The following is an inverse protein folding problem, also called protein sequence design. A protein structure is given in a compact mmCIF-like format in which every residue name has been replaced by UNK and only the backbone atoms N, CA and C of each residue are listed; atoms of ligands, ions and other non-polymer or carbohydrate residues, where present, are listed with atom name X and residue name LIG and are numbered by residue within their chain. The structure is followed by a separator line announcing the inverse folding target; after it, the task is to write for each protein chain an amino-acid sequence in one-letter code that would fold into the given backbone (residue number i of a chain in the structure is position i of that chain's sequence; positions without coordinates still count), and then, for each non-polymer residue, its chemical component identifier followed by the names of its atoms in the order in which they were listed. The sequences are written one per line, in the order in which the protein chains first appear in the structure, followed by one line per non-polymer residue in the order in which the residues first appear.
data_IF_736049784959
#
_entry.id   IF_736049784959
#
_cell.length_a   1.000
_cell.length_b   1.000
_cell.length_c   1.000
_cell.angle_alpha   90.00
_cell.angle_beta   90.00
_cell.angle_gamma   90.00
#
_symmetry.space_group_name_H-M   'P 1'
#
loop_
_entity.id
_entity.type
_entity.pdbx_description
1 polymer ?
#
# COMPACT_ATOMS: atom_id res chain seq x y z
N UNK A 1 -5.94 23.24 -11.88
CA UNK A 1 -5.58 22.63 -11.18
C UNK A 1 -5.29 23.22 -9.74
N UNK A 2 -4.55 24.09 -9.64
CA UNK A 2 -4.53 24.71 -8.19
C UNK A 2 -5.32 24.44 -7.19
N UNK A 3 -6.76 24.18 -7.48
CA UNK A 3 -7.82 24.58 -6.77
C UNK A 3 -8.20 23.01 -6.11
N UNK A 4 -7.80 22.03 -6.01
CA UNK A 4 -8.32 21.12 -5.46
C UNK A 4 -7.09 20.47 -4.46
N UNK A 5 -6.10 20.89 -4.07
CA UNK A 5 -4.95 20.44 -2.95
C UNK A 5 -4.88 21.73 -1.75
N UNK A 6 -6.46 21.06 -1.34
CA UNK A 6 -6.27 21.91 -0.06
C UNK A 6 -5.42 20.91 1.27
N UNK A 7 -4.08 21.78 1.09
CA UNK A 7 -3.31 21.19 2.23
C UNK A 7 -3.21 21.40 3.57
N UNK A 8 -3.67 20.49 4.32
CA UNK A 8 -3.85 21.52 6.29
C UNK A 8 -2.09 20.51 6.29
N UNK A 9 -1.80 21.36 6.92
CA UNK A 9 -0.48 21.28 7.65
C UNK A 9 -0.73 20.82 8.83
N UNK A 10 -1.06 19.18 9.31
CA UNK A 10 -1.11 19.20 10.53
C UNK A 10 -0.05 18.06 11.27
N UNK A 11 0.58 18.43 12.57
CA UNK A 11 2.20 17.53 12.75
C UNK A 11 2.33 17.53 11.97
N UNK A 12 3.24 18.29 11.21
CA UNK A 12 4.77 17.95 10.10
C UNK A 12 4.16 16.71 8.81
N UNK A 13 2.62 16.50 8.47
CA UNK A 13 2.06 15.46 7.63
C UNK A 13 0.86 16.53 6.39
N UNK A 14 1.34 16.45 5.07
CA UNK A 14 0.68 17.26 4.54
C UNK A 14 -0.59 16.29 4.45
N UNK A 15 -2.00 16.87 4.06
CA UNK A 15 -3.18 16.06 3.72
C UNK A 15 -3.73 16.87 2.28
N UNK A 16 -3.82 15.49 1.64
CA UNK A 16 -4.38 16.26 0.27
C UNK A 16 -5.92 15.45 0.37
N UNK A 17 -6.80 16.03 -0.79
CA UNK A 17 -8.10 15.40 -0.73
C UNK A 17 -8.28 15.01 -1.98
N UNK A 18 -8.53 14.05 -2.42
CA UNK A 18 -9.02 13.47 -3.76
C UNK A 18 -9.92 14.33 -4.62
N UNK A 19 -10.05 13.94 -6.03
CA UNK A 19 -11.39 14.48 -6.66
C UNK A 19 -12.95 13.66 -5.98
N UNK A 20 -13.91 14.55 -6.26
CA UNK A 20 -15.13 14.11 -5.72
C UNK A 20 -15.74 12.91 -6.60
N UNK A 21 -15.88 13.01 -7.78
CA UNK A 21 -16.68 12.83 -9.00
C UNK A 21 -15.66 11.56 -9.53
N UNK A 22 -14.55 11.64 -9.14
CA UNK A 22 -13.61 10.70 -9.93
C UNK A 22 -12.54 9.68 -9.29
N UNK A 23 -11.91 8.76 -9.12
CA UNK A 23 -11.01 7.98 -8.72
C UNK A 23 -9.48 8.43 -8.76
N UNK A 24 -8.93 8.19 -7.57
CA UNK A 24 -7.22 9.06 -7.61
C UNK A 24 -6.66 8.01 -8.67
N UNK A 25 -6.13 8.30 -9.57
CA UNK A 25 -5.10 7.66 -10.40
C UNK A 25 -3.60 7.60 -10.06
N UNK A 26 -2.97 7.16 -11.13
CA UNK A 26 -1.58 7.30 -10.78
C UNK A 26 -1.13 8.91 -11.21
N UNK A 27 -1.66 9.64 -12.05
CA UNK A 27 -1.00 10.88 -12.09
C UNK A 27 -1.52 11.93 -10.87
N UNK A 28 -2.66 11.60 -10.72
CA UNK A 28 -2.84 12.07 -9.37
C UNK A 28 -1.92 12.47 -8.36
N UNK A 29 -1.68 11.00 -8.07
CA UNK A 29 -0.56 10.88 -6.98
C UNK A 29 1.04 11.26 -7.58
N UNK A 30 1.30 11.01 -8.36
CA UNK A 30 2.55 11.68 -9.10
C UNK A 30 2.43 13.07 -8.82
N UNK A 31 1.85 14.05 -9.21
CA UNK A 31 1.01 15.46 -8.62
C UNK A 31 1.48 15.53 -7.60
N UNK A 32 1.25 14.87 -6.52
CA UNK A 32 0.68 14.58 -4.85
C UNK A 32 2.66 14.74 -4.49
N UNK A 33 3.25 13.41 -4.90
CA UNK A 33 4.59 13.47 -4.61
C UNK A 33 5.58 14.10 -5.37
N UNK A 34 5.30 15.38 -6.27
CA UNK A 34 5.55 16.25 -7.06
C UNK A 34 5.90 17.51 -5.95
N UNK A 35 4.35 17.73 -5.42
CA UNK A 35 4.18 18.74 -4.37
C UNK A 35 4.84 18.46 -3.28
N UNK A 36 4.89 17.21 -2.71
CA UNK A 36 5.67 17.06 -1.28
C UNK A 36 6.81 17.52 -1.38
N UNK A 37 7.43 17.53 -2.73
CA UNK A 37 9.02 17.52 -3.38
C UNK A 37 9.22 19.09 -2.44
N UNK A 38 8.07 19.69 -3.67
CA UNK A 38 8.41 21.04 -3.81
C UNK A 38 7.90 22.23 -1.99
N UNK A 39 7.41 21.53 -1.33
CA UNK A 39 7.55 21.96 -0.09
C UNK A 39 8.27 21.26 1.12
N UNK A 40 8.60 20.44 0.68
CA UNK A 40 9.71 19.55 1.48
C UNK A 40 8.92 18.89 2.39
N UNK A 41 8.04 18.36 1.82
CA UNK A 41 6.98 17.28 2.95
C UNK A 41 7.27 15.83 2.89
N UNK A 42 7.71 15.22 3.99
CA UNK A 42 8.26 14.14 3.92
C UNK A 42 7.09 12.80 4.21
N UNK A 43 5.71 13.45 4.41
CA UNK A 43 4.80 12.46 5.12
C UNK A 43 3.11 13.88 4.44
N UNK A 44 2.52 12.47 3.50
CA UNK A 44 1.47 12.75 3.00
C UNK A 44 0.18 11.94 3.10
N UNK A 45 -0.99 12.19 3.58
CA UNK A 45 -2.29 11.41 3.88
C UNK A 45 -2.58 11.95 2.66
N UNK A 46 -3.31 11.06 1.29
CA UNK A 46 -4.32 11.03 0.36
C UNK A 46 -5.25 10.75 0.96
N UNK A 47 -6.33 11.89 1.00
CA UNK A 47 -8.24 11.16 1.30
C UNK A 47 -8.83 11.30 -0.05
N UNK A 48 -9.62 10.32 -0.23
CA UNK A 48 -10.10 10.03 -1.61
C UNK A 48 -11.47 9.24 -1.07
N UNK A 49 -12.79 9.41 -2.16
CA UNK A 49 -14.07 8.57 -2.13
C UNK A 49 -13.92 6.99 -2.96
N UNK A 50 -13.14 7.64 -4.02
CA UNK A 50 -12.40 6.12 -4.63
C UNK A 50 -10.73 6.24 -5.01
N UNK A 51 -9.90 5.18 -5.52
CA UNK A 51 -8.96 4.65 -5.95
C UNK A 51 -8.81 4.11 -6.55
N UNK A 52 -8.28 4.03 -8.07
CA UNK A 52 -8.07 2.72 -9.44
C UNK A 52 -7.55 1.73 -8.19
N UNK A 53 -8.28 1.04 -9.02
CA UNK A 53 -7.74 -0.61 -8.95
C UNK A 53 -5.88 -0.76 -9.35
N UNK A 54 -5.22 -1.55 -8.34
CA UNK A 54 -3.67 -1.72 -8.93
C UNK A 54 -3.37 -0.57 -8.87
N UNK A 55 -3.58 0.36 -8.48
CA UNK A 55 -2.72 2.11 -7.97
C UNK A 55 -1.93 1.65 -7.57
N UNK A 56 -2.13 0.61 -6.57
CA UNK A 56 -0.64 0.40 -5.20
C UNK A 56 -0.47 -1.24 -5.51
N UNK A 57 0.65 -1.61 -5.23
CA UNK A 57 1.84 -0.97 -4.65
C UNK A 57 2.79 -0.04 -5.01
N UNK A 58 3.19 -0.10 -6.67
CA UNK A 58 3.51 0.23 -7.40
C UNK A 58 3.83 2.00 -7.52
N UNK A 59 2.73 2.94 -6.91
CA UNK A 59 3.16 4.06 -6.47
C UNK A 59 3.52 4.38 -5.19
N UNK A 60 2.98 3.63 -4.17
CA UNK A 60 3.54 3.76 -2.82
C UNK A 60 5.26 3.07 -3.04
N UNK A 61 6.08 2.06 -3.31
CA UNK A 61 7.11 2.31 -3.61
C UNK A 61 7.80 3.38 -4.08
N UNK A 62 7.24 4.12 -5.44
CA UNK A 62 7.80 4.79 -6.07
C UNK A 62 7.95 6.18 -4.74
N UNK A 63 7.15 6.84 -4.29
CA UNK A 63 6.91 7.57 -3.23
C UNK A 63 7.66 7.39 -2.28
N UNK A 64 8.16 6.54 -1.43
CA UNK A 64 8.93 5.76 -1.23
C UNK A 64 10.63 5.81 -1.35
N UNK A 65 10.95 5.60 -2.54
CA UNK A 65 12.16 6.13 -3.47
C UNK A 65 12.84 7.22 -3.38
N UNK A 66 11.56 8.07 -3.09
CA UNK A 66 11.45 9.49 -3.25
C UNK A 66 11.60 10.36 -2.30
N UNK A 67 11.49 9.33 -0.78
CA UNK A 67 11.90 9.64 0.37
C UNK A 67 9.96 10.51 1.01
N UNK A 68 9.21 10.07 0.52
CA UNK A 68 7.79 10.49 1.06
C UNK A 68 7.23 9.35 1.32
N UNK A 69 6.44 9.26 2.57
CA UNK A 69 5.36 7.98 3.45
C UNK A 69 4.30 8.81 2.92
N UNK A 70 3.46 8.10 1.71
CA UNK A 70 2.44 8.32 1.37
C UNK A 70 1.55 7.43 1.98
N UNK A 71 0.24 7.75 2.31
CA UNK A 71 -0.59 7.24 3.28
C UNK A 71 -2.06 7.31 2.66
N UNK A 72 -2.49 6.55 2.01
CA UNK A 72 -3.95 6.41 1.25
C UNK A 72 -5.05 6.58 2.13
N UNK A 73 -5.86 6.98 1.67
CA UNK A 73 -7.25 6.95 3.01
C UNK A 73 -8.29 7.04 2.04
N UNK A 74 -9.29 6.13 2.35
CA UNK A 74 -10.61 6.28 2.03
C UNK A 74 -11.77 7.57 2.89
N UNK A 75 -12.61 8.03 2.25
CA UNK A 75 -13.28 8.98 3.00
C UNK A 75 -14.57 8.55 2.92
N UNK A 76 -15.55 8.48 3.74
CA UNK A 76 -16.79 7.36 4.29
C UNK A 76 -17.61 7.88 4.25
N UNK A 77 -18.85 7.77 3.68
CA UNK A 77 -20.06 8.55 3.01
C UNK A 77 -20.67 9.12 4.06
N UNK A 78 -20.42 9.14 5.18
CA UNK A 78 -20.86 9.34 6.50
C UNK A 78 -20.22 10.48 7.21
N UNK A 79 -19.22 11.17 6.28
CA UNK A 79 -18.59 12.31 5.50
C UNK A 79 -19.77 13.79 5.62
N UNK A 80 -20.57 12.90 4.71
CA UNK A 80 -21.99 13.90 4.39
C UNK A 80 -23.10 13.74 5.41
N UNK A 81 -23.08 13.35 6.39
CA UNK A 81 -24.12 13.03 7.54
C UNK A 81 -23.56 14.05 8.76
N UNK A 82 -24.79 14.97 8.81
CA UNK A 82 -24.16 15.85 9.59
C UNK A 82 -24.02 15.72 11.25
N UNK A 83 -25.22 14.65 11.62
CA UNK A 83 -25.27 14.32 12.94
C UNK A 83 -23.80 13.05 13.06
N UNK A 84 -23.56 12.60 12.50
CA UNK A 84 -21.93 11.64 12.41
C UNK A 84 -20.87 12.89 12.65
N UNK A 85 -21.01 13.64 11.80
CA UNK A 85 -19.73 14.60 12.17
C UNK A 85 -19.93 15.32 12.66
N UNK A 86 -20.89 15.90 13.97
CA UNK A 86 -21.46 16.41 14.97
C UNK A 86 -20.71 15.47 16.28
N UNK A 87 -20.79 14.33 15.98
CA UNK A 87 -20.73 13.40 17.15
C UNK A 87 -19.24 12.95 16.74
N UNK A 88 -18.36 13.21 15.76
CA UNK A 88 -16.87 12.65 15.58
C UNK A 88 -17.30 11.12 15.21
N UNK A 89 -18.17 10.31 14.75
CA UNK A 89 -18.17 9.52 14.07
C UNK A 89 -17.65 9.30 12.72
N UNK A 90 -16.72 9.89 12.49
CA UNK A 90 -16.39 10.24 10.50
C UNK A 90 -14.86 9.51 11.11
N UNK A 91 -15.26 8.37 10.72
CA UNK A 91 -13.41 7.61 10.43
C UNK A 91 -13.32 7.71 8.98
N UNK A 92 -11.64 8.00 9.00
CA UNK A 92 -11.27 7.47 7.59
C UNK A 92 -10.32 6.30 7.72
N UNK A 93 -10.55 5.40 6.72
CA UNK A 93 -9.72 4.41 6.95
C UNK A 93 -8.89 3.88 5.97
N UNK A 94 -7.75 3.06 6.08
CA UNK A 94 -7.15 2.59 5.00
C UNK A 94 -7.60 2.12 4.27
N UNK A 95 -6.85 2.22 2.98
CA UNK A 95 -7.62 1.10 1.78
C UNK A 95 -7.49 0.36 1.91
N UNK A 96 -6.00 -0.71 2.81
CA UNK A 96 -6.40 -2.14 3.00
C UNK A 96 -6.11 -2.07 4.53
N UNK A 97 -6.40 -3.00 5.23
CA UNK A 97 -6.26 -3.20 6.49
C UNK A 97 -5.45 -4.72 6.89
N UNK A 98 -4.72 -5.01 7.64
CA UNK A 98 -4.18 -6.53 7.89
C UNK A 98 -3.98 -6.57 9.73
N UNK A 99 -4.73 -7.66 10.32
CA UNK A 99 -4.78 -7.67 11.62
C UNK A 99 -3.72 -9.01 11.77
N UNK A 100 -2.77 -8.79 12.33
CA UNK A 100 -2.32 -10.39 12.80
C UNK A 100 -1.64 -10.07 14.46
N UNK A 101 -2.01 -11.09 15.17
CA UNK A 101 -2.05 -11.78 16.23
C UNK A 101 -1.19 -12.82 16.77
N UNK A 102 0.16 -12.28 17.29
CA UNK A 102 1.11 -13.10 17.62
C UNK A 102 0.83 -14.08 18.88
N UNK A 103 1.14 -15.02 18.98
CA UNK A 103 1.14 -16.22 19.86
C UNK A 103 2.10 -16.79 20.49
N UNK A 104 2.83 -16.48 21.49
CA UNK A 104 3.84 -17.03 22.11
C UNK A 104 3.46 -18.72 22.29
N UNK A 105 4.79 -19.27 22.46
CA UNK A 105 4.62 -21.10 22.68
C UNK A 105 4.61 -21.23 23.80
N UNK A 106 3.80 -22.44 24.59
CA UNK A 106 4.08 -22.75 25.48
C UNK A 106 5.09 -23.30 26.22
N UNK A 107 6.29 -24.24 25.33
CA UNK A 107 7.12 -24.76 26.17
C UNK A 107 8.00 -24.04 25.91
N UNK A 108 8.66 -22.48 24.69
CA UNK A 108 9.80 -21.83 24.74
C UNK A 108 9.28 -20.73 24.61
N UNK A 109 9.69 -19.67 25.49
CA UNK A 109 9.19 -18.55 25.81
C UNK A 109 9.87 -17.81 24.59
N UNK A 110 11.04 -18.29 24.01
CA UNK A 110 11.83 -17.53 22.71
C UNK A 110 10.80 -17.72 21.60
N UNK A 111 10.03 -18.70 21.45
CA UNK A 111 9.20 -18.78 20.10
C UNK A 111 7.72 -18.38 19.97
N UNK A 112 7.50 -18.49 18.98
CA UNK A 112 6.20 -17.79 18.47
C UNK A 112 5.53 -17.98 17.44
N UNK A 113 4.46 -17.90 17.18
CA UNK A 113 3.97 -17.63 15.79
C UNK A 113 2.72 -16.22 15.74
N UNK A 114 2.40 -16.51 14.39
CA UNK A 114 1.69 -14.90 13.66
C UNK A 114 0.53 -15.70 13.28
N UNK A 115 -0.56 -15.05 13.69
CA UNK A 115 -1.69 -15.65 12.83
C UNK A 115 -2.46 -14.13 12.61
N UNK A 116 -2.76 -14.69 11.13
CA UNK A 116 -3.42 -13.53 10.14
C UNK A 116 -5.18 -13.88 10.49
N UNK A 117 -5.30 -12.45 11.74
CA UNK A 117 -6.67 -12.84 12.00
C UNK A 117 -7.73 -11.92 11.66
N UNK A 118 -7.32 -11.05 10.22
CA UNK A 118 -8.04 -10.22 9.54
C UNK A 118 -7.98 -9.53 8.72
N UNK A 119 -8.16 -9.45 7.46
CA UNK A 119 -7.72 -8.49 6.38
C UNK A 119 -9.47 -8.26 5.59
N UNK A 120 -9.12 -6.67 5.52
CA UNK A 120 -10.37 -5.91 4.43
C UNK A 120 -9.08 -4.68 3.70
N UNK A 121 -10.29 -4.67 2.52
CA UNK A 121 -9.94 -3.90 1.96
C UNK A 121 -11.44 -2.65 1.23
N UNK A 122 -10.88 -1.02 0.73
CA UNK A 122 -12.05 0.10 0.81
C UNK A 122 -12.00 0.01 -0.20
N UNK A 123 -11.64 -0.41 -1.88
CA UNK A 123 -11.52 0.08 -2.87
C UNK A 123 -12.67 -0.40 -3.36
N UNK A 124 -13.16 0.34 -4.27
CA UNK A 124 -14.11 0.75 -5.29
C UNK A 124 -13.90 0.30 -6.77
N UNK A 125 -14.47 -0.38 -7.81
CA UNK A 125 -14.33 -0.29 -9.54
C UNK A 125 -15.34 -0.17 -9.53
N UNK A 126 -15.89 1.18 -10.39
CA UNK A 126 -17.29 1.51 -10.39
C UNK A 126 -18.22 0.70 -10.09
N UNK A 127 -19.62 1.48 -10.38
CA UNK A 127 -20.81 1.13 -10.10
C UNK A 127 -21.27 0.04 -10.62
N UNK A 128 -22.06 -0.88 -9.37
CA UNK A 128 -23.14 -2.11 -9.98
C UNK A 128 -24.02 -2.01 -10.81
N UNK A 129 -24.47 -0.78 -11.12
CA UNK A 129 -25.93 -0.27 -11.96
C UNK A 129 -25.14 0.36 -13.54
N UNK A 130 -23.48 0.80 -13.16
CA UNK A 130 -22.98 1.00 -14.22
C UNK A 130 -22.53 -0.04 -15.14
N UNK A 131 -21.84 -1.19 -14.76
CA UNK A 131 -21.24 -2.65 -14.82
C UNK A 131 -22.86 -3.08 -15.48
N UNK A 132 -23.93 -3.17 -15.02
CA UNK A 132 -24.94 -3.63 -14.93
C UNK A 132 -25.73 -2.93 -16.63
N UNK A 133 -25.39 -1.35 -17.02
CA UNK A 133 -26.12 -0.97 -18.16
C UNK A 133 -24.96 -1.36 -19.27
N UNK A 134 -24.20 -1.81 -19.10
CA UNK A 134 -23.24 -1.73 -19.83
C UNK A 134 -23.25 -3.41 -20.53
N UNK A 135 -23.53 -4.16 -19.48
CA UNK A 135 -23.03 -5.60 -20.10
C UNK A 135 -24.43 -5.97 -21.35
N UNK A 136 -24.25 -6.48 -22.33
CA UNK A 136 -24.75 -7.33 -22.72
C UNK A 136 -25.40 -8.98 -22.24
N UNK A 137 -26.61 -8.80 -22.97
CA UNK A 137 -27.12 -10.34 -22.94
C UNK A 137 -26.15 -11.70 -22.97
N UNK A 138 -25.64 -12.59 -22.52
CA UNK A 138 -25.13 -13.68 -22.27
C UNK A 138 -24.07 -13.14 -21.56
N UNK A 139 -23.38 -11.95 -21.06
CA UNK A 139 -22.24 -12.03 -20.26
C UNK A 139 -22.43 -11.60 -18.93
N UNK A 140 -21.03 -11.97 -18.15
CA UNK A 140 -21.07 -11.50 -17.23
C UNK A 140 -19.82 -10.39 -16.77
N UNK A 141 -19.98 -9.65 -15.78
CA UNK A 141 -18.99 -8.85 -15.39
C UNK A 141 -18.33 -9.20 -13.64
N UNK A 142 -16.82 -9.00 -13.71
CA UNK A 142 -16.61 -9.17 -11.98
C UNK A 142 -16.36 -7.55 -11.34
N UNK A 143 -16.71 -6.88 -10.52
CA UNK A 143 -16.41 -5.96 -9.97
C UNK A 143 -16.08 -5.32 -8.30
N UNK A 144 -15.86 -4.75 -8.08
CA UNK A 144 -15.50 -4.63 -6.61
C UNK A 144 -16.33 -3.21 -6.35
N UNK A 145 -17.31 -3.51 -5.31
CA UNK A 145 -18.25 -2.47 -4.69
C UNK A 145 -17.86 -2.32 -3.12
N UNK A 146 -17.05 -1.15 -2.86
CA UNK A 146 -17.18 -0.99 -1.29
C UNK A 146 -16.23 -2.06 -0.28
N UNK A 147 -15.49 -2.55 -1.11
CA UNK A 147 -14.77 -3.95 -0.42
C UNK A 147 -15.36 -4.98 -1.08
N UNK A 148 -16.38 -5.06 -1.57
CA UNK A 148 -17.03 -6.78 -1.85
C UNK A 148 -16.80 -6.54 -3.37
N UNK A 149 -16.47 -7.97 -3.87
CA UNK A 149 -16.27 -8.78 -4.63
C UNK A 149 -18.00 -9.08 -5.31
N UNK A 150 -18.47 -8.83 -6.71
CA UNK A 150 -19.88 -8.93 -7.37
C UNK A 150 -19.12 -9.56 -8.73
N UNK A 151 -20.23 -10.74 -8.67
CA UNK A 151 -20.11 -11.33 -10.40
C UNK A 151 -21.55 -10.77 -10.39
N UNK A 152 -21.65 -10.07 -11.85
CA UNK A 152 -22.71 -9.58 -12.09
C UNK A 152 -22.47 -10.24 -13.09
N UNK A 153 -24.60 -10.83 -13.64
CA UNK A 153 -24.56 -11.97 -15.30
C UNK A 153 -25.72 -11.14 -15.47
N UNK A 154 -26.01 -10.85 -16.62
CA UNK A 154 -26.99 -10.67 -17.84
C UNK A 154 -27.43 -12.18 -18.32
N UNK A 155 -28.01 -12.86 -17.89
CA UNK A 155 -28.60 -13.80 -19.02
C UNK A 155 -29.05 -13.75 -20.52
N UNK A 156 -29.13 -14.41 -21.79
CA UNK A 156 -29.72 -14.72 -23.00
C UNK A 156 -31.70 -13.69 -22.35
N UNK A 157 -31.97 -13.82 -21.70
CA UNK A 157 -33.41 -13.43 -21.81
C UNK A 157 -33.41 -11.43 -21.15
N UNK A 158 -32.34 -10.99 -20.38
CA UNK A 158 -32.15 -9.92 -20.39
C UNK A 158 -31.84 -9.65 -18.62
N UNK A 159 -32.40 -10.42 -18.19
CA UNK A 159 -32.55 -10.71 -16.57
C UNK A 159 -30.86 -10.67 -15.96
N UNK A 160 -30.98 -9.67 -15.18
CA UNK A 160 -29.59 -9.14 -14.13
C UNK A 160 -29.44 -10.24 -12.94
N UNK A 161 -28.43 -10.49 -12.75
CA UNK A 161 -27.95 -11.76 -11.42
C UNK A 161 -26.74 -11.05 -10.67
N UNK A 162 -26.84 -10.56 -9.76
CA UNK A 162 -25.72 -10.05 -8.59
C UNK A 162 -25.56 -11.06 -7.56
N UNK A 163 -24.06 -11.41 -7.80
CA UNK A 163 -24.00 -12.88 -6.86
C UNK A 163 -22.69 -12.52 -5.90
N UNK A 164 -22.36 -11.72 -4.63
CA UNK A 164 -21.12 -11.87 -3.74
C UNK A 164 -20.09 -12.99 -4.25
N UNK A 165 -18.78 -12.83 -4.14
CA UNK A 165 -17.79 -13.64 -4.57
C UNK A 165 -17.37 -13.65 -2.83
N UNK A 166 -16.96 -12.94 -2.09
CA UNK A 166 -16.17 -12.67 -0.99
C UNK A 166 -17.47 -13.05 0.00
N UNK A 167 -17.50 -13.93 0.58
CA UNK A 167 -17.98 -14.26 1.67
C UNK A 167 -17.19 -13.83 2.91
N UNK A 168 -16.01 -14.70 3.14
CA UNK A 168 -15.22 -14.71 4.24
C UNK A 168 -14.05 -13.55 4.03
N UNK A 169 -13.49 -12.87 4.95
CA UNK A 169 -12.43 -12.08 5.10
C UNK A 169 -11.04 -12.90 3.89
N UNK A 170 -10.98 -13.70 4.49
CA UNK A 170 -9.65 -14.81 3.41
C UNK A 170 -9.92 -14.73 2.34
N UNK A 171 -10.94 -14.80 1.56
CA UNK A 171 -11.54 -15.16 -0.27
C UNK A 171 -10.49 -13.52 -0.99
N UNK A 172 -10.34 -12.31 0.25
CA UNK A 172 -9.61 -11.44 -0.46
C UNK A 172 -8.02 -11.75 -0.96
N UNK A 173 -7.74 -13.09 0.06
CA UNK A 173 -5.98 -12.97 0.57
C UNK A 173 -5.89 -14.33 -0.39
N UNK A 174 -4.48 -13.57 -1.53
CA UNK A 174 -4.21 -14.44 -2.23
C UNK A 174 -2.41 -15.30 -1.57
N UNK A 175 -1.85 -14.42 -1.17
CA UNK A 175 -0.79 -14.45 -0.37
C UNK A 175 -0.27 -13.98 0.55
N UNK A 176 0.32 -14.41 1.72
CA UNK A 176 0.70 -13.61 2.93
C UNK A 176 2.07 -14.32 3.15
N UNK A 177 2.99 -13.21 3.94
CA UNK A 177 4.47 -14.01 4.28
C UNK A 177 4.32 -13.01 6.10
N UNK A 178 5.50 -13.50 6.66
CA UNK A 178 6.13 -12.47 7.72
C UNK A 178 7.62 -12.69 7.56
N UNK A 179 7.73 -11.59 8.24
CA UNK A 179 9.47 -11.31 8.32
C UNK A 179 9.18 -11.22 10.22
N UNK A 180 9.60 -12.04 10.47
CA UNK A 180 10.17 -12.07 12.46
C UNK A 180 11.05 -11.06 12.60
N UNK A 181 11.87 -10.32 11.97
CA UNK A 181 13.22 -9.00 12.59
C UNK A 181 13.17 -8.34 11.35
N UNK A 182 12.04 -7.44 11.08
CA UNK A 182 11.69 -6.74 9.98
C UNK A 182 12.83 -5.56 10.28
N UNK A 183 13.59 -4.90 11.33
CA UNK A 183 13.99 -4.17 11.50
C UNK A 183 15.84 -4.82 11.46
N UNK A 184 16.33 -5.87 10.81
CA UNK A 184 17.03 -6.44 10.88
C UNK A 184 17.80 -5.93 9.49
N UNK A 185 17.11 -5.96 8.76
CA UNK A 185 18.01 -5.27 7.27
C UNK A 185 17.73 -3.85 6.99
N UNK A 186 18.88 -2.87 6.90
CA UNK A 186 18.08 -1.81 6.63
C UNK A 186 18.26 -1.27 4.72
N UNK A 187 17.57 -1.03 4.14
CA UNK A 187 17.36 -0.45 2.74
C UNK A 187 18.40 0.31 2.86
N UNK A 188 19.81 -0.07 1.91
CA UNK A 188 20.39 1.14 1.72
C UNK A 188 21.06 1.40 0.48
N UNK A 189 20.77 2.57 -0.32
CA UNK A 189 20.67 3.06 -1.87
C UNK A 189 22.09 3.47 -2.01
N UNK A 190 22.71 3.04 -3.18
CA UNK A 190 23.50 4.22 -3.57
C UNK A 190 23.48 5.41 -4.16
N UNK A 191 24.05 6.50 -4.11
CA UNK A 191 23.17 7.85 -4.28
C UNK A 191 24.51 8.59 -5.22
N UNK A 192 24.28 8.47 -6.71
CA UNK A 192 25.53 9.58 -7.15
C UNK A 192 25.66 10.71 -6.37
N UNK A 193 26.68 11.35 -5.86
CA UNK A 193 27.46 12.18 -5.18
C UNK A 193 27.97 13.14 -6.28
N UNK A 194 27.03 13.40 -7.18
CA UNK A 194 27.79 14.50 -8.56
C UNK A 194 28.99 14.79 -7.62
N UNK A 195 29.81 15.08 -8.27
CA UNK A 195 30.91 16.13 -8.48
C UNK A 195 30.21 17.24 -9.20
N UNK A 196 30.34 18.09 -7.62
CA UNK A 196 29.37 19.73 -8.28
C UNK A 196 30.33 20.25 -9.28
N UNK A 197 30.38 19.98 -10.50
CA UNK A 197 30.47 21.05 -11.64
C UNK A 197 29.18 20.91 -12.34
N UNK A 198 28.50 21.42 -12.04
CA UNK A 198 26.92 22.00 -12.50
C UNK A 198 27.92 22.87 -13.27
N UNK A 199 27.84 23.10 -14.51
CA UNK A 199 27.65 23.80 -15.92
C UNK A 199 28.54 25.04 -15.69
N UNK A 200 29.69 24.84 -15.71
CA UNK A 200 30.53 25.98 -16.29
C UNK A 200 30.67 25.64 -17.78
N UNK A 201 29.78 26.78 -18.04
CA UNK A 201 29.56 27.13 -19.46
C UNK A 201 31.14 27.03 -20.40
N UNK A 202 31.97 26.41 -20.64
CA UNK A 202 33.29 26.27 -21.76
C UNK A 202 33.14 27.79 -22.36
N UNK A 203 33.76 28.44 -22.12
CA UNK A 203 34.15 29.57 -23.08
C UNK A 203 34.49 29.08 -24.85
N UNK A 204 34.29 29.86 -25.53
CA UNK A 204 35.24 28.89 -27.25
C UNK A 204 36.13 28.94 -26.99
N UNK A 205 37.36 27.87 -26.87
CA UNK A 205 39.09 28.21 -26.89
C UNK A 205 39.64 27.22 -26.03
N UNK A 206 38.88 26.96 -25.17
CA UNK A 206 39.38 25.57 -23.81
C UNK A 206 39.09 24.61 -24.43
N UNK A 207 39.93 23.89 -25.06
CA UNK A 207 39.96 22.56 -24.59
C UNK A 207 40.23 21.44 -23.73
N UNK A 208 39.47 20.88 -22.93
CA UNK A 208 39.43 20.17 -21.72
C UNK A 208 40.78 18.87 -22.43
N UNK A 209 41.95 18.85 -20.93
CA UNK A 209 42.08 17.61 -21.32
C UNK A 209 41.94 16.34 -21.25
N UNK A 210 42.16 15.86 -22.61
CA UNK A 210 41.51 14.36 -22.24
C UNK A 210 42.45 13.39 -21.18
N UNK A 211 41.58 13.12 -20.04
CA UNK A 211 42.24 12.39 -19.40
C UNK A 211 41.72 12.27 -17.83
N UNK A 212 41.27 11.71 -17.53
CA UNK A 212 40.33 11.16 -16.11
C UNK A 212 38.77 10.98 -16.21
N UNK A 213 38.32 10.30 -16.88
CA UNK A 213 36.75 9.82 -16.67
C UNK A 213 36.48 9.56 -14.99
N UNK A 214 36.26 10.53 -14.15
CA UNK A 214 36.19 10.66 -12.84
C UNK A 214 34.65 9.88 -12.44
N UNK A 215 35.55 8.44 -12.11
CA UNK A 215 34.02 7.46 -12.12
C UNK A 215 33.18 8.22 -10.68
N UNK A 216 32.02 8.10 -10.79
CA UNK A 216 30.86 8.66 -9.99
C UNK A 216 31.09 8.17 -8.77
N UNK A 217 31.58 9.18 -7.79
CA UNK A 217 31.86 8.98 -6.01
C UNK A 217 29.92 8.20 -6.21
N UNK A 218 29.93 7.28 -5.40
CA UNK A 218 28.39 6.44 -5.01
C UNK A 218 28.82 6.80 -3.30
N UNK A 219 27.40 7.93 -2.37
CA UNK A 219 27.88 7.08 -1.38
C UNK A 219 26.73 6.58 -0.98
N UNK A 220 26.83 5.44 0.19
CA UNK A 220 25.62 4.86 0.82
C UNK A 220 24.46 5.51 1.92
N UNK A 221 23.05 6.11 1.50
CA UNK A 221 22.48 6.35 2.22
C UNK A 221 21.05 5.24 2.14
N UNK A 222 20.76 5.18 3.61
CA UNK A 222 19.63 4.34 4.22
C UNK A 222 18.75 5.19 4.20
N UNK A 223 17.37 4.61 3.04
CA UNK A 223 15.89 5.08 2.44
C UNK A 223 15.17 5.67 3.80
N UNK A 224 15.14 5.31 5.20
CA UNK A 224 14.47 5.32 6.83
C UNK A 224 13.41 4.23 6.31
N UNK A 225 14.15 3.18 5.43
CA UNK A 225 12.82 1.61 5.22
C UNK A 225 13.87 0.65 5.55
N UNK A 226 13.18 -0.83 5.68
CA UNK A 226 13.93 -1.77 5.98
C UNK A 226 13.46 -2.35 4.63
N UNK A 227 14.23 -3.52 4.28
CA UNK A 227 14.13 -4.93 3.65
C UNK A 227 13.37 -6.00 4.26
N UNK A 228 12.16 -6.36 2.86
CA UNK A 228 11.23 -7.41 3.90
C UNK A 228 11.86 -8.42 3.65
N UNK A 229 12.30 -9.31 4.88
CA UNK A 229 12.54 -10.66 4.53
C UNK A 229 11.60 -12.05 4.63
N UNK A 230 11.32 -12.98 3.59
CA UNK A 230 10.41 -13.36 3.45
C UNK A 230 10.78 -15.00 3.97
N UNK A 231 10.36 -14.95 5.35
CA UNK A 231 11.11 -16.29 6.45
C UNK A 231 10.15 -17.38 6.42
N UNK A 232 8.84 -16.74 6.56
CA UNK A 232 7.48 -17.41 6.38
C UNK A 232 6.24 -17.31 5.16
N UNK A 233 6.04 -17.99 4.65
CA UNK A 233 4.84 -18.04 3.74
C UNK A 233 3.92 -18.47 3.49
N UNK A 234 2.34 -18.35 3.16
CA UNK A 234 1.12 -18.88 2.79
C UNK A 234 0.67 -18.56 1.28
N UNK A 235 0.69 -19.12 0.70
CA UNK A 235 0.27 -18.78 -0.22
C UNK A 235 -1.26 -19.64 -1.18
N UNK A 236 -2.62 -19.22 -2.39
CA UNK A 236 -3.11 -19.88 -2.73
C UNK A 236 -2.45 -20.75 -4.47
N UNK A 237 -2.34 -21.90 -4.77
CA UNK A 237 -2.52 -22.48 -5.53
C UNK A 237 -3.73 -22.89 -6.57
N UNK A 238 -3.75 -23.52 -7.63
CA UNK A 238 -4.63 -24.29 -8.68
C UNK A 238 -5.23 -25.46 -8.04
N UNK A 239 -4.47 -25.95 -7.17
CA UNK A 239 -4.49 -27.27 -7.20
C UNK A 239 -4.69 -27.22 -5.74
N UNK A 240 -4.35 -26.26 -4.62
CA UNK A 240 -4.78 -25.76 -3.50
C UNK A 240 -5.52 -24.71 -3.06
N UNK A 241 -6.64 -24.42 -3.08
CA UNK A 241 -7.01 -23.16 -2.46
C UNK A 241 -7.44 -22.88 -1.12
N UNK A 242 -6.59 -23.57 -0.12
CA UNK A 242 -6.88 -23.57 1.08
C UNK A 242 -5.51 -22.39 1.63
N UNK A 243 -5.77 -21.61 2.26
CA UNK A 243 -4.97 -20.64 2.98
C UNK A 243 -4.55 -21.16 4.67
N UNK A 244 -2.94 -21.23 4.83
CA UNK A 244 -2.55 -21.35 6.44
C UNK A 244 -2.75 -19.73 7.09
N UNK A 245 -3.66 -19.86 8.27
CA UNK A 245 -3.54 -18.26 8.76
C UNK A 245 -2.92 -18.40 9.64
N UNK A 246 -2.27 -19.70 10.24
CA UNK A 246 -0.73 -19.48 10.85
C UNK A 246 0.51 -19.99 10.60
N UNK A 247 1.55 -18.78 11.27
CA UNK A 247 2.53 -19.44 10.34
C UNK A 247 3.80 -20.11 11.30
N UNK A 248 4.16 -21.36 10.75
CA UNK A 248 5.31 -21.77 11.49
C UNK A 248 5.95 -21.16 12.62
N UNK A 249 6.29 -22.24 13.71
CA UNK A 249 6.50 -21.37 14.94
C UNK A 249 8.54 -21.06 14.63
N UNK A 250 8.13 -19.90 15.30
CA UNK A 250 9.61 -19.03 14.82
C UNK A 250 10.74 -19.43 16.44
N UNK A 251 11.67 -19.40 16.27
CA UNK A 251 12.57 -19.47 17.69
C UNK A 251 13.64 -18.29 17.73
N UNK A 252 13.87 -17.26 18.50
CA UNK A 252 14.19 -16.24 18.69
C UNK A 252 15.61 -17.11 19.30
N UNK A 253 16.75 -16.34 18.99
CA UNK A 253 18.19 -16.64 19.85
C UNK A 253 18.41 -16.20 20.73
N UNK A 254 17.66 -15.02 20.96
CA UNK A 254 18.03 -13.65 22.38
C UNK A 254 16.58 -13.60 22.75
N UNK A 255 16.51 -13.20 24.14
CA UNK A 255 15.14 -12.35 24.75
C UNK A 255 15.22 -11.30 24.10
N UNK A 256 14.00 -10.10 24.05
CA UNK A 256 14.21 -8.88 22.95
C UNK A 256 13.12 -8.33 22.85
N UNK A 257 12.68 -7.36 21.87
CA UNK A 257 11.49 -6.79 21.25
C UNK A 257 12.01 -6.35 20.08
N UNK A 258 11.11 -7.48 19.00
CA UNK A 258 11.28 -7.44 17.88
C UNK A 258 9.96 -6.75 17.28
N UNK A 259 10.53 -6.14 15.56
CA UNK A 259 9.01 -6.12 15.23
C UNK A 259 9.41 -7.03 13.68
N UNK A 260 7.68 -7.66 13.96
CA UNK A 260 7.14 -8.87 13.01
C UNK A 260 6.88 -7.70 11.91
N UNK A 261 6.92 -8.13 10.81
CA UNK A 261 6.45 -7.48 9.81
C UNK A 261 5.37 -8.66 9.04
N UNK A 262 3.80 -8.69 8.90
CA UNK A 262 3.22 -8.71 7.85
C UNK A 262 3.05 -8.84 6.63
N UNK A 263 3.10 -9.06 5.84
CA UNK A 263 2.57 -8.82 4.20
C UNK A 263 1.50 -9.58 3.87
N UNK A 264 0.71 -9.05 3.04
CA UNK A 264 -0.44 -10.02 2.34
C UNK A 264 -0.40 -9.67 1.06
N UNK A 265 -1.34 -10.29 0.22
CA UNK A 265 -1.18 -9.96 -1.34
C UNK A 265 -2.58 -10.20 -1.84
N UNK A 266 -3.45 -9.28 -1.81
CA UNK A 266 -5.12 -9.67 -2.21
C UNK A 266 -4.93 -10.22 -3.44
N UNK A 267 -5.85 -10.55 -3.93
CA UNK A 267 -6.28 -11.12 -5.45
C UNK A 267 -6.53 -10.58 -6.65
N UNK A 268 -6.06 -9.07 -6.14
CA UNK A 268 -5.34 -8.08 -7.42
C UNK A 268 -4.10 -7.65 -7.20
N UNK A 269 -3.42 -8.10 -6.11
CA UNK A 269 -1.68 -8.25 -6.52
C UNK A 269 -1.62 -6.88 -5.97
N UNK A 270 -2.37 -6.36 -5.17
CA UNK A 270 -2.33 -5.16 -4.49
C UNK A 270 -1.10 -5.37 -2.46
N UNK A 271 -0.18 -5.39 -2.40
CA UNK A 271 0.52 -5.36 -0.92
C UNK A 271 -0.40 -4.39 0.10
N UNK A 272 -0.37 -4.95 1.28
CA UNK A 272 -0.59 -4.38 2.59
C UNK A 272 0.64 -4.81 3.91
N UNK A 273 0.96 -4.42 4.12
CA UNK A 273 2.07 -4.73 5.38
C UNK A 273 1.62 -3.83 6.67
N UNK A 274 1.71 -4.84 7.38
CA UNK A 274 1.43 -4.20 8.89
C UNK A 274 2.56 -4.59 10.11
N UNK A 275 2.84 -3.47 11.47
CA UNK A 275 4.27 -3.85 11.93
C UNK A 275 3.58 -4.88 13.12
N UNK A 276 3.65 -5.91 13.39
CA UNK A 276 3.62 -6.28 15.00
C UNK A 276 4.61 -6.27 16.20
N UNK A 277 4.41 -5.27 17.04
CA UNK A 277 5.57 -5.40 18.45
C UNK A 277 5.48 -6.81 19.18
N UNK A 278 6.45 -7.38 19.43
CA UNK A 278 6.64 -8.80 19.84
C UNK A 278 7.59 -8.65 21.42
N UNK A 279 7.82 -9.34 22.43
CA UNK A 279 8.50 -9.48 23.38
C UNK A 279 8.48 -10.82 23.41
N UNK A 280 9.78 -11.51 23.48
CA UNK A 280 10.34 -12.59 23.74
C UNK A 280 11.41 -12.82 25.12
N UNK A 281 10.96 -13.78 25.52
CA UNK A 281 11.91 -14.37 26.93
C UNK A 281 11.39 -13.75 28.42
#
# INVERSE_FOLDING_TARGET
LDANVRSLARRGRLVVIGPINLPVGRLFVEEVITECRKRGASRVDVLAFEFEMGLFPAVLEEARSKGIDLSPKYIPAEVFDKRAVDKGQVVFHDISFVEATPHADADNKLALRIELTDFSVYYTQGSAEEAIGELKNGKSSVLCDRGQLYKVTRDTDGIVSKVKLTKVWTDWVDYWAVDFDYMRRKEIIKVSVGTGLGGVATLPGFERPQGELALPEFEERWTGGYIFENEWQSFRTRQNRNLELTSALHAYERPGRYTVAVKVIDIFGNDTMTLVQVNVG
#
